data_IF_303891041541
#
_entry.id   IF_303891041541
#
_cell.length_a   1.000
_cell.length_b   1.000
_cell.length_c   1.000
_cell.angle_alpha   90.00
_cell.angle_beta   90.00
_cell.angle_gamma   90.00
#
_symmetry.space_group_name_H-M   'P 1'
#
loop_
_entity.id
_entity.type
_entity.pdbx_description
1 polymer ?
#
# COMPACT_ATOMS: atom_id res chain seq x y z
N UNK A 1 32.35 6.86 -45.90
CA UNK A 1 31.26 7.21 -46.69
C UNK A 1 31.48 8.69 -45.34
N UNK A 2 30.75 9.95 -46.34
CA UNK A 2 30.29 10.88 -45.43
C UNK A 2 28.95 10.78 -44.85
N UNK A 3 27.85 10.20 -45.27
CA UNK A 3 26.74 9.37 -44.57
C UNK A 3 26.76 8.32 -44.22
N UNK A 4 27.59 7.56 -43.50
CA UNK A 4 28.49 6.88 -42.64
C UNK A 4 28.54 6.92 -41.36
N UNK A 5 29.31 8.75 -41.20
CA UNK A 5 29.83 8.48 -40.39
C UNK A 5 28.34 9.61 -39.62
N UNK A 6 28.02 10.57 -40.43
CA UNK A 6 26.79 10.90 -40.25
C UNK A 6 25.33 10.26 -39.42
N UNK A 7 25.03 8.84 -39.59
CA UNK A 7 24.56 8.11 -38.76
C UNK A 7 25.06 7.60 -38.02
N UNK A 8 26.38 7.71 -37.76
CA UNK A 8 27.32 6.89 -36.08
C UNK A 8 26.85 8.19 -35.48
N UNK A 9 27.15 9.34 -35.72
CA UNK A 9 27.32 10.37 -34.95
C UNK A 9 25.29 10.91 -34.78
N UNK A 10 24.57 10.39 -35.17
CA UNK A 10 22.99 10.62 -34.78
C UNK A 10 23.07 9.46 -33.73
N UNK A 11 23.32 8.04 -34.33
CA UNK A 11 22.97 7.04 -33.07
C UNK A 11 23.82 7.59 -31.97
N UNK A 12 25.00 8.31 -32.02
CA UNK A 12 25.87 8.60 -30.49
C UNK A 12 24.66 9.60 -30.08
N UNK A 13 24.47 10.30 -30.57
CA UNK A 13 23.58 11.45 -30.24
C UNK A 13 21.97 11.05 -29.79
N UNK A 14 21.40 10.00 -29.81
CA UNK A 14 19.63 9.80 -30.01
C UNK A 14 20.17 8.90 -28.60
N UNK A 15 21.65 7.98 -28.11
CA UNK A 15 22.19 7.36 -27.03
C UNK A 15 21.86 8.37 -26.07
N UNK A 16 22.81 9.48 -26.12
CA UNK A 16 22.61 10.45 -25.04
C UNK A 16 21.17 10.95 -24.62
N UNK A 17 20.64 11.51 -25.62
CA UNK A 17 19.01 11.63 -25.63
C UNK A 17 18.39 10.75 -24.35
N UNK A 18 18.19 9.69 -24.92
CA UNK A 18 17.72 8.06 -24.55
C UNK A 18 17.73 8.00 -22.79
N UNK A 19 19.36 8.15 -22.68
CA UNK A 19 19.45 8.19 -21.53
C UNK A 19 19.07 9.43 -20.52
N UNK A 20 19.35 10.54 -21.27
CA UNK A 20 18.64 11.73 -20.50
C UNK A 20 17.00 11.07 -20.10
N UNK A 21 16.22 10.76 -21.12
CA UNK A 21 14.69 10.42 -20.64
C UNK A 21 14.73 9.27 -19.91
N UNK A 22 15.61 8.55 -19.75
CA UNK A 22 15.28 7.35 -18.69
C UNK A 22 16.02 7.82 -17.35
N UNK A 23 16.44 8.97 -17.16
CA UNK A 23 17.54 9.92 -15.95
C UNK A 23 15.84 10.61 -15.56
N UNK A 24 15.45 11.28 -16.55
CA UNK A 24 13.65 11.18 -15.97
C UNK A 24 12.87 10.42 -15.27
N UNK A 25 13.17 9.32 -15.76
CA UNK A 25 12.35 8.21 -14.78
C UNK A 25 11.46 7.26 -15.99
N UNK A 26 11.93 8.10 -17.13
CA UNK A 26 11.07 6.97 -18.05
C UNK A 26 11.81 5.87 -18.57
N UNK A 27 11.54 4.67 -18.49
CA UNK A 27 12.56 3.59 -18.90
C UNK A 27 12.16 2.81 -20.16
N UNK A 28 10.60 3.20 -20.59
CA UNK A 28 10.35 2.90 -22.08
C UNK A 28 10.87 3.68 -23.34
N UNK A 29 11.63 4.57 -23.02
CA UNK A 29 12.62 4.99 -24.30
C UNK A 29 13.61 4.13 -24.12
N UNK A 30 13.87 3.91 -25.86
CA UNK A 30 14.74 3.09 -26.36
C UNK A 30 15.79 3.90 -27.46
N UNK A 31 16.58 3.60 -28.24
CA UNK A 31 17.60 3.67 -29.04
C UNK A 31 17.06 3.23 -30.57
N UNK A 32 16.68 3.95 -31.22
CA UNK A 32 16.01 3.65 -32.87
C UNK A 32 17.34 3.66 -33.53
N UNK A 33 17.88 5.03 -33.69
CA UNK A 33 18.77 5.04 -34.75
C UNK A 33 20.12 3.82 -34.51
N UNK A 34 19.79 3.43 -36.22
CA UNK A 34 20.51 2.82 -36.95
C UNK A 34 22.13 3.08 -37.44
N UNK A 35 23.12 2.94 -36.50
CA UNK A 35 24.50 3.43 -36.96
C UNK A 35 25.44 2.03 -38.07
N UNK A 36 26.23 2.44 -38.74
CA UNK A 36 27.10 1.73 -39.84
C UNK A 36 28.18 0.65 -38.76
N UNK A 37 28.69 1.81 -37.84
CA UNK A 37 29.64 1.10 -37.27
C UNK A 37 29.03 0.11 -36.64
N UNK A 38 30.11 -1.52 -36.58
CA UNK A 38 29.45 -2.67 -35.81
C UNK A 38 29.44 -2.58 -34.04
N UNK A 39 30.45 -1.60 -33.64
CA UNK A 39 30.79 -1.63 -32.59
C UNK A 39 29.26 -0.41 -32.00
N UNK A 40 29.12 0.11 -32.79
CA UNK A 40 27.82 1.22 -32.03
C UNK A 40 26.70 0.51 -31.87
N UNK A 41 26.46 -0.42 -33.55
CA UNK A 41 25.46 -1.43 -33.48
C UNK A 41 25.26 -1.98 -31.90
N UNK A 42 26.32 -2.62 -32.00
CA UNK A 42 26.72 -3.53 -30.98
C UNK A 42 25.92 -2.90 -29.21
N UNK A 43 26.54 -1.61 -29.31
CA UNK A 43 26.35 -0.92 -28.27
C UNK A 43 24.87 -0.47 -27.80
N UNK A 44 24.27 -0.08 -29.50
CA UNK A 44 23.15 0.41 -29.05
C UNK A 44 22.21 -1.02 -28.85
N UNK A 45 22.66 -2.22 -29.05
CA UNK A 45 21.67 -3.48 -29.07
C UNK A 45 21.97 -3.73 -27.26
N UNK A 46 23.07 -3.57 -26.92
CA UNK A 46 23.36 -3.96 -25.42
C UNK A 46 22.66 -2.70 -24.40
N UNK A 47 22.58 -1.35 -24.97
CA UNK A 47 21.73 -0.86 -24.25
C UNK A 47 19.94 -0.93 -24.32
N UNK A 48 19.63 -1.26 -25.31
CA UNK A 48 18.31 -1.45 -25.06
C UNK A 48 17.78 -2.48 -24.54
N UNK A 49 18.82 -3.61 -24.64
CA UNK A 49 18.55 -5.00 -23.65
C UNK A 49 18.66 -4.90 -22.11
N UNK A 50 19.65 -3.02 -21.84
CA UNK A 50 19.85 -3.16 -20.63
C UNK A 50 18.33 -2.44 -20.04
N UNK A 51 18.09 -1.62 -20.86
CA UNK A 51 16.72 -0.74 -20.81
C UNK A 51 15.21 -1.46 -21.03
N UNK A 52 15.21 -2.89 -21.74
CA UNK A 52 14.42 -3.99 -21.02
C UNK A 52 14.37 -4.77 -19.95
N UNK A 53 15.55 -5.24 -19.77
CA UNK A 53 15.61 -5.50 -17.97
C UNK A 53 14.90 -4.54 -17.33
N UNK A 54 15.33 -3.33 -16.79
CA UNK A 54 15.08 -2.60 -16.03
C UNK A 54 13.37 -2.27 -16.34
N UNK A 55 12.86 -1.80 -17.38
CA UNK A 55 11.88 -2.06 -17.76
C UNK A 55 10.82 -2.99 -17.30
N UNK A 56 11.17 -4.03 -16.86
CA UNK A 56 10.46 -5.78 -16.61
C UNK A 56 10.42 -5.98 -15.16
N UNK A 57 11.93 -5.51 -15.30
CA UNK A 57 12.33 -5.89 -13.08
C UNK A 57 11.64 -4.22 -12.79
N UNK A 58 11.81 -3.43 -13.02
CA UNK A 58 11.36 -2.34 -11.93
C UNK A 58 10.11 -1.62 -12.41
N UNK A 59 10.06 -1.10 -13.74
CA UNK A 59 8.68 -0.54 -14.32
C UNK A 59 8.43 0.61 -15.52
N UNK A 60 7.65 1.40 -15.83
CA UNK A 60 7.17 2.01 -16.91
C UNK A 60 7.92 3.41 -16.50
N UNK A 61 7.80 4.22 -15.36
CA UNK A 61 7.47 5.18 -15.17
C UNK A 61 7.85 5.23 -13.56
N UNK A 62 9.08 5.93 -13.26
CA UNK A 62 10.14 5.76 -12.24
C UNK A 62 9.00 6.86 -10.98
N UNK A 63 8.82 7.65 -11.65
CA UNK A 63 8.22 8.98 -10.81
C UNK A 63 6.54 8.59 -10.64
N UNK A 64 5.78 7.47 -11.18
CA UNK A 64 4.63 7.08 -10.88
C UNK A 64 4.85 6.35 -9.56
N UNK A 65 6.12 5.40 -9.60
CA UNK A 65 6.09 4.48 -8.38
C UNK A 65 6.69 5.50 -7.42
N UNK A 66 7.19 6.32 -7.76
CA UNK A 66 7.69 7.40 -6.02
C UNK A 66 6.34 8.31 -5.93
N UNK A 67 5.65 8.65 -6.67
CA UNK A 67 4.47 9.35 -6.20
C UNK A 67 3.63 8.20 -5.18
N UNK A 68 2.88 6.63 -5.46
CA UNK A 68 2.74 6.02 -5.09
C UNK A 68 3.46 5.49 -3.46
N UNK A 69 4.70 5.65 -3.31
CA UNK A 69 5.54 5.40 -2.30
C UNK A 69 5.52 6.40 -1.69
N UNK A 70 5.75 7.49 -1.92
CA UNK A 70 5.11 8.99 -0.76
C UNK A 70 3.63 8.89 -0.30
N UNK A 71 2.41 8.68 -0.73
CA UNK A 71 1.42 8.17 -0.64
C UNK A 71 1.67 7.55 0.71
N UNK A 72 2.21 6.29 0.54
CA UNK A 72 1.86 4.88 1.65
C UNK A 72 3.35 5.58 2.80
N UNK A 73 4.23 6.53 2.03
CA UNK A 73 4.65 6.84 3.70
C UNK A 73 3.94 8.03 4.33
N UNK A 74 2.57 8.74 3.94
CA UNK A 74 2.24 9.74 4.56
C UNK A 74 1.13 8.97 5.02
N UNK A 75 1.21 7.10 5.33
CA UNK A 75 -0.14 6.07 5.24
C UNK A 75 -1.17 6.38 4.78
N UNK A 76 -1.31 7.14 3.46
CA UNK A 76 -2.38 7.00 2.48
C UNK A 76 -2.17 5.76 1.35
N UNK A 77 -2.95 4.69 1.86
CA UNK A 77 -2.64 3.50 0.88
C UNK A 77 -3.83 3.33 -0.38
N UNK A 78 -4.62 4.72 -0.71
CA UNK A 78 -5.57 4.56 -1.47
C UNK A 78 -5.23 4.95 -3.05
N UNK A 79 -3.73 4.82 -3.20
CA UNK A 79 -2.85 5.15 -4.63
C UNK A 79 -2.36 3.52 -4.90
N UNK A 80 -2.53 3.30 -5.90
CA UNK A 80 -1.31 2.49 -6.97
C UNK A 80 -0.67 3.02 -8.31
N UNK A 81 0.01 2.16 -8.68
CA UNK A 81 0.65 2.09 -10.29
C UNK A 81 -0.32 2.11 -11.06
N UNK A 82 -0.70 2.78 -11.48
CA UNK A 82 -1.71 2.35 -12.85
C UNK A 82 -0.78 1.36 -14.17
N UNK A 83 -1.66 0.42 -14.67
CA UNK A 83 -0.32 -0.42 -15.80
C UNK A 83 0.72 -0.76 -15.34
N UNK A 84 0.69 -1.72 -14.18
CA UNK A 84 1.61 -2.25 -13.54
C UNK A 84 2.46 -3.18 -14.33
N UNK A 85 3.51 -3.19 -14.84
CA UNK A 85 4.10 -4.14 -15.44
C UNK A 85 5.15 -4.71 -15.20
N UNK A 86 6.31 -4.06 -14.42
CA UNK A 86 7.57 -4.44 -13.60
C UNK A 86 6.63 -4.90 -12.55
N UNK A 87 8.25 -5.79 -12.28
CA UNK A 87 8.24 -6.21 -11.06
C UNK A 87 7.72 -5.76 -10.06
N UNK A 88 8.59 -4.44 -9.60
CA UNK A 88 8.26 -3.86 -8.53
C UNK A 88 7.14 -2.80 -8.55
N UNK A 89 6.85 -2.42 -9.37
CA UNK A 89 5.64 -1.87 -10.08
C UNK A 89 4.28 -2.68 -9.31
N UNK A 90 4.07 -4.03 -9.65
CA UNK A 90 3.44 -5.20 -9.10
C UNK A 90 3.39 -5.38 -7.81
N UNK A 91 4.41 -5.42 -7.37
CA UNK A 91 4.58 -5.78 -5.84
C UNK A 91 4.75 -4.62 -4.98
N UNK A 92 4.56 -3.31 -5.87
CA UNK A 92 4.32 -2.39 -4.74
C UNK A 92 2.63 -2.46 -4.81
N UNK A 93 2.02 -2.25 -5.63
CA UNK A 93 0.26 -2.40 -5.73
C UNK A 93 -0.34 -3.95 -4.96
N UNK A 94 0.54 -4.81 -5.03
CA UNK A 94 0.20 -6.17 -4.11
C UNK A 94 0.51 -5.49 -2.72
N UNK A 95 1.52 -4.91 -2.35
CA UNK A 95 1.90 -4.69 -0.58
C UNK A 95 0.52 -3.58 -0.24
N UNK A 96 0.40 -2.79 -0.76
CA UNK A 96 -0.27 -1.66 -0.75
C UNK A 96 -1.95 -2.43 -0.35
N UNK A 97 -2.17 -3.52 -1.14
CA UNK A 97 -3.33 -4.36 -0.94
C UNK A 97 -3.27 -4.83 0.38
N UNK A 98 -2.51 -5.61 0.52
CA UNK A 98 -1.96 -6.36 1.85
C UNK A 98 -2.39 -5.29 2.88
N UNK A 99 -1.74 -4.28 2.99
CA UNK A 99 -1.41 -3.34 3.89
C UNK A 99 -3.34 -2.87 4.17
N UNK A 100 -4.07 -2.42 2.80
CA UNK A 100 -5.41 -1.86 3.47
C UNK A 100 -6.15 -3.39 3.75
N UNK A 101 -6.06 -4.67 4.08
CA UNK A 101 -6.84 -5.23 4.16
C UNK A 101 -6.76 -5.78 5.68
N UNK A 102 -4.86 -5.43 5.95
CA UNK A 102 -4.54 -5.52 6.90
C UNK A 102 -4.88 -4.42 7.77
N UNK A 103 -5.48 -3.04 7.59
CA UNK A 103 -6.31 -1.94 8.53
C UNK A 103 -7.74 -2.35 8.77
N UNK A 104 -8.36 -2.60 7.33
CA UNK A 104 -9.96 -3.08 7.24
C UNK A 104 -9.87 -4.53 8.39
N UNK A 105 -9.18 -5.12 8.63
CA UNK A 105 -9.19 -6.28 9.69
C UNK A 105 -9.34 -5.66 10.57
N UNK A 106 -8.28 -5.10 10.97
CA UNK A 106 -7.98 -3.87 12.56
C UNK A 106 -9.02 -3.06 12.74
N UNK A 107 -9.72 -2.78 11.85
CA UNK A 107 -11.22 -2.04 12.16
C UNK A 107 -12.17 -2.87 12.46
N UNK A 108 -12.33 -3.95 12.42
CA UNK A 108 -12.98 -4.50 12.34
C UNK A 108 -13.26 -5.32 13.09
N UNK A 109 -11.97 -5.63 14.29
CA UNK A 109 -11.84 -6.20 15.53
C UNK A 109 -11.73 -5.36 16.18
N UNK A 110 -11.32 -3.55 16.21
CA UNK A 110 -11.92 -2.61 17.20
C UNK A 110 -13.52 -2.40 17.21
N UNK A 111 -13.81 -2.87 15.81
CA UNK A 111 -15.75 -2.67 16.19
C UNK A 111 -16.33 -3.63 17.02
N UNK A 112 -15.79 -4.71 17.01
CA UNK A 112 -16.46 -6.00 17.52
C UNK A 112 -15.91 -6.12 18.58
N UNK A 113 -14.89 -5.46 19.02
CA UNK A 113 -14.53 -5.53 20.74
C UNK A 113 -15.19 -4.05 21.30
N UNK A 114 -15.35 -2.93 20.65
CA UNK A 114 -16.26 -2.21 21.42
C UNK A 114 -17.68 -2.46 21.31
N UNK A 115 -18.40 -3.32 20.75
CA UNK A 115 -19.70 -3.95 21.25
C UNK A 115 -19.76 -4.73 21.90
N UNK A 116 -18.76 -5.87 22.05
CA UNK A 116 -18.80 -6.85 23.45
C UNK A 116 -18.41 -6.14 24.39
N UNK A 117 -17.84 -4.62 24.58
CA UNK A 117 -17.48 -3.88 25.49
C UNK A 117 -18.29 -3.26 25.83
N UNK A 118 -19.50 -2.84 25.24
CA UNK A 118 -20.77 -2.28 25.45
C UNK A 118 -21.81 -3.26 26.07
N UNK A 119 -22.00 -4.41 25.86
CA UNK A 119 -22.74 -5.69 25.88
C UNK A 119 -22.57 -6.13 27.41
N UNK A 120 -21.19 -6.09 27.75
CA UNK A 120 -20.47 -6.42 29.04
C UNK A 120 -21.02 -5.08 30.06
N UNK A 121 -20.78 -3.99 29.79
CA UNK A 121 -21.10 -3.00 30.48
C UNK A 121 -22.09 -2.70 30.87
N UNK A 122 -23.36 -3.21 29.77
CA UNK A 122 -24.69 -3.22 29.96
C UNK A 122 -24.87 -4.00 31.00
N UNK A 123 -24.66 -5.63 30.97
CA UNK A 123 -24.96 -6.90 31.83
C UNK A 123 -24.21 -6.36 33.30
N UNK A 124 -23.01 -5.66 33.60
CA UNK A 124 -22.69 -5.82 34.93
C UNK A 124 -23.58 -4.43 35.22
N UNK A 125 -24.12 -3.42 34.58
CA UNK A 125 -24.88 -2.23 35.30
C UNK A 125 -26.26 -3.32 35.65
N UNK A 126 -26.94 -4.01 35.01
CA UNK A 126 -28.29 -5.03 34.89
C UNK A 126 -28.10 -5.69 36.31
N UNK A 127 -26.89 -6.34 36.70
CA UNK A 127 -26.30 -7.35 37.68
C UNK A 127 -26.39 -6.69 39.08
N UNK A 128 -25.58 -5.13 38.75
CA UNK A 128 -25.44 -4.35 40.04
C UNK A 128 -26.71 -3.51 40.24
N UNK A 129 -28.19 -3.49 39.36
CA UNK A 129 -29.09 -3.05 39.67
C UNK A 129 -30.04 -4.23 40.46
N UNK A 130 -29.92 -5.29 40.09
CA UNK A 130 -30.21 -6.67 40.35
C UNK A 130 -30.22 -7.35 41.74
N UNK A 131 -28.64 -7.01 41.86
CA UNK A 131 -28.28 -6.65 43.34
C UNK A 131 -28.72 -6.23 44.67
N UNK A 132 -28.67 -4.86 44.16
CA UNK A 132 -29.09 -3.75 45.04
C UNK A 132 -30.61 -3.85 45.05
N UNK A 133 -31.54 -3.82 44.14
CA UNK A 133 -32.70 -4.54 44.36
C UNK A 133 -33.12 -5.76 45.60
N UNK A 134 -32.06 -6.98 45.31
CA UNK A 134 -32.10 -7.87 45.88
C UNK A 134 -32.04 -7.85 47.59
N UNK A 135 -30.71 -6.75 47.75
CA UNK A 135 -30.17 -6.44 49.01
C UNK A 135 -31.73 -5.86 49.77
N UNK A 136 -31.94 -4.50 49.15
CA UNK A 136 -33.45 -4.16 49.59
C UNK A 136 -34.13 -5.07 49.84
N UNK A 137 -35.06 -5.72 49.25
CA UNK A 137 -35.81 -7.06 49.71
C UNK A 137 -35.56 -7.77 50.50
N UNK A 138 -34.04 -8.16 50.85
CA UNK A 138 -33.36 -9.08 51.92
C UNK A 138 -33.45 -7.98 53.02
N UNK A 139 -33.91 -6.63 53.19
CA UNK A 139 -33.66 -5.41 54.38
C UNK A 139 -35.34 -5.75 54.90
N UNK A 140 -36.06 -5.33 53.76
CA UNK A 140 -37.43 -5.41 53.87
C UNK A 140 -38.29 -6.46 55.01
N UNK A 141 -37.26 -7.93 54.44
CA UNK A 141 -37.89 -9.46 54.64
C UNK A 141 -37.27 -8.91 56.10
N UNK A 142 -36.13 -8.74 56.48
CA UNK A 142 -35.75 -8.64 58.04
C UNK A 142 -36.43 -7.69 58.77
N UNK A 143 -37.05 -6.64 58.59
CA UNK A 143 -37.65 -5.40 59.08
C UNK A 143 -39.24 -6.58 59.31
N UNK A 144 -39.40 -6.79 58.38
CA UNK A 144 -40.98 -7.69 58.58
C UNK A 144 -40.89 -8.86 59.76
N UNK A 145 -39.89 -9.53 59.60
CA UNK A 145 -39.76 -10.51 60.97
C UNK A 145 -39.27 -9.60 61.78
N UNK A 146 -38.78 -8.64 62.40
CA UNK A 146 -38.20 -7.99 63.45
C UNK A 146 -39.93 -7.53 63.95
N UNK A 147 -40.40 -6.82 63.42
CA UNK A 147 -42.35 -6.94 63.76
C UNK A 147 -42.92 -8.06 63.78
N UNK A 148 -43.09 -8.92 63.54
CA UNK A 148 -43.60 -10.19 63.46
C UNK A 148 -42.98 -10.83 65.19
N UNK A 149 -41.50 -10.63 65.38
CA UNK A 149 -41.03 -10.95 66.89
C UNK A 149 -40.73 -9.72 68.03
N UNK A 150 -41.22 -8.70 67.65
CA UNK A 150 -41.65 -8.15 68.42
C UNK A 150 -42.84 -7.81 69.04
N UNK A 151 -43.99 -8.66 68.06
CA UNK A 151 -45.20 -8.53 68.79
C UNK A 151 -45.48 -9.24 69.49
#
# INVERSE_FOLDING_TARGET
>A
TKRGLEQDNQAVKESVQTVSVVEGGNLTARITANPRNPQLIELKNVLNRLLDALQARVGSDMNEIQRVFNSYKSLDFTTEVKDANGAVEVTTNALGQEIIKMLKQSSDFANALANESGKLQTAVQSLTTSSNSQAQSLEETAAALEEITSS
#
